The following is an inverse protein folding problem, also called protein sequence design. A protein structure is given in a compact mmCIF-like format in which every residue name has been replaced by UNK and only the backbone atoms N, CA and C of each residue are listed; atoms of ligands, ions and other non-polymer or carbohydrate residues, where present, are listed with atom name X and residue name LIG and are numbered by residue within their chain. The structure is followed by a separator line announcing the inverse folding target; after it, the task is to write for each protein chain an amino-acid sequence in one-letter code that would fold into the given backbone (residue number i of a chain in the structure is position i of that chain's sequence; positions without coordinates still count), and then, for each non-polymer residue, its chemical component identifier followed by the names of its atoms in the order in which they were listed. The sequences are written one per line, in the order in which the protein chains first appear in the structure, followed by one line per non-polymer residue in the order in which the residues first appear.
data_IF_909875177621
#
_entry.id   IF_909875177621
#
_cell.length_a   1.000
_cell.length_b   1.000
_cell.length_c   1.000
_cell.angle_alpha   90.00
_cell.angle_beta   90.00
_cell.angle_gamma   90.00
#
_symmetry.space_group_name_H-M   'P 1'
#
loop_
_entity.id
_entity.type
_entity.pdbx_description
1 polymer ?
#
# COMPACT_ATOMS: atom_id res chain seq x y z
N UNK A 1 -17.54 -7.87 -13.55
CA UNK A 1 -16.13 -7.83 -12.96
C UNK A 1 -15.77 -8.27 -11.70
N UNK A 2 -14.47 -8.75 -11.05
CA UNK A 2 -14.22 -8.57 -9.83
C UNK A 2 -13.45 -8.45 -9.05
N UNK A 3 -13.11 -7.88 -8.14
CA UNK A 3 -11.98 -7.44 -7.40
C UNK A 3 -11.22 -8.60 -6.39
N UNK A 4 -10.03 -8.63 -6.55
CA UNK A 4 -9.37 -9.93 -6.14
C UNK A 4 -8.57 -8.96 -5.11
N UNK A 5 -8.39 -9.98 -3.68
CA UNK A 5 -6.77 -9.88 -2.89
C UNK A 5 -6.35 -11.31 -3.28
N UNK A 6 -5.06 -10.98 -3.46
CA UNK A 6 -4.56 -12.12 -3.67
C UNK A 6 -2.88 -12.05 -3.33
N UNK A 7 -2.62 -13.17 -2.67
CA UNK A 7 -1.00 -13.03 -2.36
C UNK A 7 0.37 -13.07 -3.89
N UNK A 8 1.43 -12.92 -3.32
CA UNK A 8 2.28 -13.02 -4.61
C UNK A 8 1.99 -14.44 -5.24
N UNK A 9 1.98 -15.65 -4.13
CA UNK A 9 1.87 -16.95 -5.03
C UNK A 9 0.71 -17.22 -5.83
N UNK A 10 -0.31 -16.00 -5.98
CA UNK A 10 -1.78 -16.42 -6.22
C UNK A 10 -2.77 -16.87 -5.82
N UNK A 11 -2.37 -17.04 -4.69
CA UNK A 11 -3.59 -17.62 -3.51
C UNK A 11 -4.75 -16.42 -3.47
N UNK A 12 -6.00 -16.98 -3.70
CA UNK A 12 -6.59 -15.33 -3.55
C UNK A 12 -7.53 -15.54 -2.17
N UNK A 13 -7.17 -14.48 -0.95
CA UNK A 13 -7.72 -14.32 0.38
C UNK A 13 -9.19 -13.73 0.13
N UNK A 14 -9.53 -13.02 -1.24
CA UNK A 14 -10.61 -12.20 -0.68
C UNK A 14 -11.46 -11.97 -2.35
N UNK A 15 -12.86 -12.33 -2.44
CA UNK A 15 -13.03 -11.75 -3.71
C UNK A 15 -14.21 -11.18 -3.67
N UNK A 16 -14.99 -9.93 -4.39
CA UNK A 16 -15.38 -9.30 -4.67
C UNK A 16 -15.92 -9.32 -5.89
N UNK A 17 -17.56 -10.10 -6.16
CA UNK A 17 -18.19 -9.49 -7.47
C UNK A 17 -18.96 -7.84 -7.87
N UNK A 18 -17.98 -7.65 -8.89
CA UNK A 18 -18.57 -5.97 -8.77
C UNK A 18 -19.45 -5.94 -9.80
N UNK A 19 -20.94 -5.40 -9.94
CA UNK A 19 -22.06 -5.31 -10.15
C UNK A 19 -21.78 -4.54 -11.85
N UNK A 20 -20.58 -3.37 -11.29
CA UNK A 20 -20.30 -2.45 -12.30
C UNK A 20 -19.17 -2.30 -12.84
N UNK A 21 -18.19 -1.64 -13.55
CA UNK A 21 -16.82 -1.63 -13.68
C UNK A 21 -16.14 -1.22 -12.30
N UNK A 22 -14.84 -2.05 -11.77
CA UNK A 22 -14.17 -2.44 -10.27
C UNK A 22 -14.15 -0.43 -10.37
N UNK A 23 -13.78 -0.11 -9.26
CA UNK A 23 -13.04 0.97 -8.67
C UNK A 23 -12.30 0.85 -7.06
N UNK A 24 -11.48 2.02 -6.88
CA UNK A 24 -10.92 1.77 -5.58
C UNK A 24 -11.76 1.36 -4.49
N UNK A 25 -13.43 1.84 -4.61
CA UNK A 25 -13.83 1.53 -3.76
C UNK A 25 -14.30 0.18 -3.40
N UNK A 26 -14.64 -0.38 -4.35
CA UNK A 26 -14.51 -2.05 -4.18
C UNK A 26 -13.76 -2.75 -3.78
N UNK A 27 -12.26 -2.61 -3.80
CA UNK A 27 -11.16 -2.73 -3.53
C UNK A 27 -10.97 -2.10 -1.99
N UNK A 28 -11.56 -0.96 -1.22
CA UNK A 28 -11.61 -0.40 -0.47
C UNK A 28 -12.62 -0.87 0.76
N UNK A 29 -13.63 -1.58 0.03
CA UNK A 29 -14.50 -2.47 0.61
C UNK A 29 -14.51 -3.72 1.06
N UNK A 30 -13.60 -4.79 -0.25
CA UNK A 30 -12.44 -5.90 0.66
C UNK A 30 -11.73 -5.56 1.65
N UNK A 31 -10.76 -4.63 1.71
CA UNK A 31 -9.55 -4.47 2.44
C UNK A 31 -10.06 -4.18 3.87
N UNK A 32 -11.08 -2.92 4.03
CA UNK A 32 -11.76 -3.03 5.44
C UNK A 32 -12.77 -4.22 5.57
N UNK A 33 -12.85 -4.74 4.95
CA UNK A 33 -13.62 -6.62 5.57
C UNK A 33 -13.17 -7.23 6.49
N UNK A 34 -11.46 -6.93 6.34
CA UNK A 34 -10.48 -7.67 6.98
C UNK A 34 -10.57 -7.13 8.73
N UNK A 35 -10.14 -8.13 9.46
CA UNK A 35 -9.80 -7.31 10.68
C UNK A 35 -8.55 -6.89 11.23
N UNK A 36 -7.53 -7.11 10.04
CA UNK A 36 -6.26 -6.71 10.31
C UNK A 36 -6.08 -6.52 8.66
N UNK A 37 -5.80 -5.06 8.74
CA UNK A 37 -5.47 -4.71 6.75
C UNK A 37 -3.96 -5.05 6.53
N UNK A 38 -3.68 -5.30 5.75
CA UNK A 38 -2.56 -5.44 5.19
C UNK A 38 -1.40 -4.27 5.05
N UNK A 39 -0.15 -4.53 6.18
CA UNK A 39 0.96 -3.51 6.19
C UNK A 39 1.49 -2.75 4.40
N UNK A 40 1.73 -3.72 3.40
CA UNK A 40 1.27 -3.07 1.84
C UNK A 40 0.51 -4.03 1.12
N UNK A 41 -0.20 -2.92 0.27
CA UNK A 41 -1.11 -3.24 -0.59
C UNK A 41 -0.49 -2.83 -1.95
N UNK A 42 -0.61 -3.65 -2.75
CA UNK A 42 -0.40 -3.68 -4.39
C UNK A 42 -1.06 -3.29 -5.10
N UNK A 43 -1.87 -1.96 -5.94
CA UNK A 43 -2.46 -1.54 -6.45
C UNK A 43 -2.68 -0.64 -7.79
N UNK A 44 -3.01 -1.17 -9.05
CA UNK A 44 -3.01 -0.18 -10.09
C UNK A 44 -3.17 1.09 -10.27
N UNK A 45 -3.87 1.37 -9.09
CA UNK A 45 -4.15 3.01 -8.85
C UNK A 45 -4.06 3.03 -7.57
N UNK A 46 -2.97 3.08 -6.61
CA UNK A 46 -2.70 3.21 -5.61
C UNK A 46 -2.82 4.34 -5.13
N UNK A 47 -2.71 5.40 -5.25
CA UNK A 47 -2.93 6.68 -4.85
C UNK A 47 -4.52 6.99 -4.27
N UNK A 48 -5.59 6.41 -5.96
CA UNK A 48 -7.01 6.39 -5.18
C UNK A 48 -7.12 5.69 -4.30
N UNK A 49 -6.67 4.66 -4.17
CA UNK A 49 -6.82 3.67 -3.14
C UNK A 49 -6.63 4.12 -1.41
N UNK A 50 -5.62 4.80 -1.60
CA UNK A 50 -4.93 5.78 -0.51
C UNK A 50 -5.67 6.98 -0.06
N UNK A 51 -6.28 7.68 -0.57
CA UNK A 51 -7.35 8.99 -0.60
C UNK A 51 -8.40 8.37 -0.23
N UNK A 52 -9.03 7.30 -0.81
CA UNK A 52 -10.24 6.59 -0.54
C UNK A 52 -10.86 6.44 0.78
N UNK A 53 -9.96 5.12 0.94
CA UNK A 53 -10.15 4.36 2.08
C UNK A 53 -9.62 5.60 3.29
N UNK A 54 -8.76 6.08 3.54
CA UNK A 54 -8.21 7.30 4.29
C UNK A 54 -9.33 8.45 4.68
N UNK A 55 -10.32 8.92 3.67
CA UNK A 55 -11.26 9.72 3.76
C UNK A 55 -12.57 8.75 4.25
N UNK A 56 -12.62 7.30 3.72
CA UNK A 56 -13.64 6.50 4.83
C UNK A 56 -13.56 6.19 6.00
N UNK A 57 -12.17 6.25 6.56
CA UNK A 57 -12.02 5.86 8.06
C UNK A 57 -11.42 7.04 8.07
N UNK A 58 -11.74 8.34 8.89
CA UNK A 58 -10.71 9.71 9.25
C UNK A 58 -9.96 9.74 10.42
N UNK A 59 -10.60 8.88 11.70
CA UNK A 59 -10.49 8.24 12.78
C UNK A 59 -9.37 7.62 13.33
N UNK A 60 -8.88 7.06 11.96
CA UNK A 60 -7.26 5.69 12.36
C UNK A 60 -7.05 5.91 10.98
N UNK A 61 -6.84 6.40 9.87
CA UNK A 61 -6.51 6.47 8.64
C UNK A 61 -5.71 5.29 7.91
N UNK A 62 -6.41 4.43 7.47
CA UNK A 62 -6.11 3.26 6.91
C UNK A 62 -4.75 3.06 6.45
N UNK A 63 -4.27 4.02 5.56
CA UNK A 63 -2.84 4.32 5.09
C UNK A 63 -2.04 5.34 6.00
N UNK A 64 -1.05 4.37 6.38
CA UNK A 64 -0.06 5.76 6.79
C UNK A 64 1.44 5.02 7.11
N UNK A 65 2.44 5.97 7.22
CA UNK A 65 2.68 7.16 7.32
C UNK A 65 2.46 7.93 5.70
N UNK A 66 2.72 9.09 5.72
CA UNK A 66 2.72 9.75 4.52
C UNK A 66 1.40 9.57 3.52
N UNK A 67 0.39 8.91 3.72
CA UNK A 67 -1.03 8.47 2.96
C UNK A 67 -0.78 7.41 2.37
N UNK A 68 -0.22 6.53 2.77
CA UNK A 68 0.75 5.22 2.41
C UNK A 68 1.78 5.21 1.43
N UNK A 69 2.76 6.37 1.60
CA UNK A 69 3.56 6.46 0.22
C UNK A 69 4.97 5.50 1.45
N UNK A 70 5.96 5.62 0.85
CA UNK A 70 7.20 4.79 1.69
C UNK A 70 8.19 6.26 2.17
N UNK A 71 7.72 7.18 1.40
CA UNK A 71 8.66 8.69 2.12
C UNK A 71 7.92 10.05 1.94
N UNK A 72 8.09 11.06 2.81
CA UNK A 72 7.16 12.33 2.75
C UNK A 72 7.49 12.74 1.56
N UNK A 73 6.82 13.68 0.96
CA UNK A 73 6.67 14.39 -0.34
C UNK A 73 7.68 15.25 -0.61
N UNK A 74 8.72 15.56 0.46
CA UNK A 74 9.36 16.19 -0.13
C UNK A 74 10.20 16.34 -1.38
N UNK A 75 10.93 17.41 -2.20
CA UNK A 75 11.67 17.39 -3.50
C UNK A 75 13.09 16.55 -3.31
N UNK A 76 13.80 16.93 -2.31
CA UNK A 76 14.92 15.84 -2.41
C UNK A 76 14.02 14.15 -2.49
N UNK A 77 13.10 13.70 -1.53
CA UNK A 77 12.90 12.28 -1.59
C UNK A 77 12.41 11.92 -3.18
N UNK A 78 11.47 12.78 -3.53
CA UNK A 78 11.39 12.67 -4.96
C UNK A 78 11.92 12.65 -6.14
N UNK A 79 13.38 13.48 -6.54
CA UNK A 79 14.40 13.44 -6.79
C UNK A 79 15.62 12.06 -6.33
N UNK A 80 15.67 12.04 -5.14
CA UNK A 80 16.35 10.54 -4.87
C UNK A 80 15.55 9.48 -5.56
N UNK A 81 14.32 9.46 -5.22
CA UNK A 81 13.43 8.36 -5.79
C UNK A 81 13.49 8.06 -7.94
N UNK A 82 13.28 9.17 -7.59
CA UNK A 82 13.75 9.65 -9.81
C UNK A 82 14.71 9.35 -9.95
N UNK A 83 15.66 9.06 -9.03
CA UNK A 83 17.30 9.06 -9.66
C UNK A 83 17.50 7.90 -9.23
N UNK A 84 16.66 6.87 -8.53
CA UNK A 84 16.89 5.83 -8.40
C UNK A 84 17.28 5.32 -7.01
N UNK A 85 18.10 6.42 -6.07
CA UNK A 85 18.81 6.39 -5.54
C UNK A 85 18.18 6.29 -4.20
N UNK A 86 16.88 6.57 -3.70
CA UNK A 86 16.16 6.14 -2.63
C UNK A 86 15.78 4.59 -2.29
N UNK A 87 15.85 4.15 -1.05
CA UNK A 87 15.86 2.98 -1.10
C UNK A 87 15.09 3.16 0.57
N UNK A 88 13.93 2.23 0.73
CA UNK A 88 13.59 2.48 2.18
C UNK A 88 12.87 1.19 2.83
N UNK A 89 13.74 0.58 3.66
CA UNK A 89 14.09 -0.77 4.07
C UNK A 89 12.76 -1.03 5.07
N UNK A 90 12.17 -1.75 4.65
CA UNK A 90 11.08 -2.51 5.41
C UNK A 90 11.55 -3.71 6.53
N UNK A 91 12.20 -3.83 7.17
CA UNK A 91 12.64 -5.16 7.80
C UNK A 91 11.96 -5.77 8.21
N UNK A 92 10.67 -5.32 9.11
CA UNK A 92 9.44 -5.97 9.55
C UNK A 92 8.56 -7.19 8.59
N UNK A 93 8.87 -7.08 7.39
CA UNK A 93 8.42 -7.79 6.08
C UNK A 93 9.20 -9.26 5.94
N UNK A 94 10.86 -9.02 6.53
CA UNK A 94 11.64 -10.74 6.96
C UNK A 94 11.31 -11.12 8.36
N UNK A 95 11.15 -10.03 9.46
CA UNK A 95 11.51 -10.40 10.87
C UNK A 95 10.62 -9.81 11.10
N UNK A 96 9.52 -10.19 11.82
CA UNK A 96 8.57 -9.21 12.78
C UNK A 96 8.99 -8.32 14.01
N UNK A 97 8.69 -7.61 14.36
CA UNK A 97 8.95 -6.43 15.00
C UNK A 97 9.07 -7.09 16.73
N UNK A 98 9.74 -6.70 17.33
CA UNK A 98 10.11 -6.83 19.20
C UNK A 98 9.11 -5.70 19.31
N UNK A 99 8.09 -5.97 20.59
CA UNK A 99 6.97 -5.58 21.51
C UNK A 99 6.06 -4.72 20.57
N UNK A 100 5.51 -5.54 19.95
CA UNK A 100 4.67 -5.08 18.85
C UNK A 100 3.09 -4.00 20.06
N UNK A 101 2.84 -2.90 19.53
CA UNK A 101 1.53 -2.19 19.69
C UNK A 101 0.71 -2.87 19.95
N UNK A 102 -1.05 -2.57 20.81
CA UNK A 102 -2.22 -3.54 20.07
C UNK A 102 -2.51 -2.63 18.91
N UNK A 103 -2.37 -1.83 18.55
CA UNK A 103 -2.73 -0.97 16.78
C UNK A 103 -1.43 -1.56 15.77
N UNK A 104 -0.50 -2.72 16.29
CA UNK A 104 0.01 -3.62 14.92
C UNK A 104 -0.04 -4.38 14.66
N UNK A 105 -0.10 -4.58 13.40
CA UNK A 105 -0.37 -5.79 12.70
C UNK A 105 0.27 -7.11 13.10
N UNK A 106 -0.55 -8.18 13.21
CA UNK A 106 -0.13 -9.33 14.43
C UNK A 106 1.24 -10.03 13.83
N UNK A 107 1.19 -10.18 12.13
CA UNK A 107 2.37 -10.77 11.72
C UNK A 107 3.67 -10.26 11.79
N UNK A 108 3.53 -8.72 11.70
CA UNK A 108 4.60 -7.67 11.12
C UNK A 108 5.37 -7.11 12.39
N UNK A 109 4.22 -7.17 13.17
CA UNK A 109 4.63 -6.13 14.36
C UNK A 109 4.37 -4.47 13.62
N UNK A 110 4.59 -4.28 12.71
CA UNK A 110 4.49 -3.04 11.94
C UNK A 110 2.67 -2.03 12.16
N UNK A 111 2.76 -1.39 12.30
CA UNK A 111 1.18 -0.09 12.55
C UNK A 111 1.47 0.01 10.85
N UNK A 112 2.77 0.64 10.16
CA UNK A 112 2.65 1.57 9.00
C UNK A 112 1.52 0.32 7.98
N UNK A 113 1.34 0.82 7.07
CA UNK A 113 0.83 0.74 5.96
C UNK A 113 0.78 1.18 4.65
N UNK A 114 1.24 1.05 3.87
CA UNK A 114 1.49 1.75 2.68
C UNK A 114 0.93 0.94 1.48
N UNK A 115 0.61 1.51 0.21
CA UNK A 115 -0.17 1.33 -0.82
C UNK A 115 0.64 2.00 -2.13
N UNK A 116 1.06 1.17 -2.83
CA UNK A 116 2.03 1.04 -3.86
C UNK A 116 1.49 0.43 -4.45
N UNK A 117 2.18 1.35 -5.82
CA UNK A 117 2.05 1.01 -7.51
C UNK A 117 2.69 -0.58 -8.01
N UNK A 118 1.88 -1.27 -8.58
CA UNK A 118 2.55 -2.41 -9.46
C UNK A 118 3.43 -1.89 -10.31
N UNK A 119 4.76 -2.78 -11.01
CA UNK A 119 5.65 -2.66 -12.08
C UNK A 119 4.93 -2.24 -13.20
N UNK A 120 3.66 -2.37 -13.59
CA UNK A 120 2.96 -2.54 -15.11
C UNK A 120 2.17 -0.93 -14.89
N UNK A 121 1.92 -0.20 -13.59
CA UNK A 121 1.34 1.04 -13.52
C UNK A 121 2.22 2.13 -13.13
N UNK A 122 3.16 1.96 -12.85
CA UNK A 122 3.97 2.60 -12.09
C UNK A 122 4.88 3.92 -12.90
N UNK A 123 4.43 3.59 -13.94
CA UNK A 123 5.11 4.66 -15.30
C UNK A 123 4.09 5.85 -15.77
N UNK A 124 2.33 5.35 -15.35
CA UNK A 124 1.24 5.75 -15.97
C UNK A 124 0.75 6.72 -14.70
N UNK A 125 1.82 7.34 -13.82
CA UNK A 125 1.45 8.47 -12.81
C UNK A 125 1.26 9.59 -13.09
N UNK A 126 0.59 10.31 -12.99
CA UNK A 126 0.72 12.31 -13.22
C UNK A 126 0.77 12.96 -12.46
N UNK A 127 1.35 12.39 -11.01
CA UNK A 127 1.52 13.20 -9.97
C UNK A 127 2.95 13.01 -9.61
N UNK A 128 3.86 14.09 -9.54
CA UNK A 128 5.57 13.40 -9.15
C UNK A 128 5.93 12.56 -7.88
N UNK A 129 4.47 12.89 -7.12
CA UNK A 129 4.74 12.57 -5.56
C UNK A 129 4.54 10.56 -5.75
N UNK A 130 3.95 10.01 -6.68
CA UNK A 130 3.57 8.88 -6.98
C UNK A 130 4.34 7.90 -7.16
N UNK A 131 5.78 8.72 -7.31
CA UNK A 131 7.38 7.69 -7.87
C UNK A 131 7.63 7.37 -6.31
N UNK A 132 7.08 7.74 -5.05
CA UNK A 132 7.18 7.45 -3.81
C UNK A 132 6.30 5.98 -3.44
N UNK A 133 5.94 5.48 -4.00
CA UNK A 133 4.53 4.52 -4.25
C UNK A 133 5.41 3.38 -4.65
N UNK A 134 6.76 3.20 -5.58
CA UNK A 134 7.16 2.61 -6.30
C UNK A 134 8.03 1.33 -5.12
N UNK A 135 7.17 -0.09 -6.26
CA UNK A 135 7.59 -1.06 -5.17
C UNK A 135 9.25 -1.34 -5.20
N UNK A 136 9.89 -0.46 -6.04
CA UNK A 136 11.29 -0.81 -6.78
C UNK A 136 11.83 -0.21 -5.57
N UNK A 137 11.73 0.73 -4.61
CA UNK A 137 12.13 1.51 -3.89
C UNK A 137 12.51 0.51 -2.38
N UNK A 138 11.59 -0.25 -2.20
CA UNK A 138 11.27 -1.11 -1.27
C UNK A 138 12.58 -2.62 -1.26
N UNK A 139 13.72 -2.75 -0.92
CA UNK A 139 14.46 -3.94 -1.18
C UNK A 139 13.70 -5.76 -0.38
N UNK A 140 12.74 -5.50 0.42
CA UNK A 140 12.88 -6.82 0.85
C UNK A 140 11.69 -7.08 -0.26
N UNK A 141 10.88 -6.38 -0.88
CA UNK A 141 9.37 -6.79 -2.16
C UNK A 141 10.24 -6.97 -3.46
N UNK A 142 11.72 -7.45 -3.49
CA UNK A 142 12.34 -7.40 -4.87
C UNK A 142 12.29 -9.12 -5.27
#
# INVERSE_FOLDING_TARGET
GWSVVLCPHGVVYSLKFNLRAESPRDFVDLLLSWQHLPNVTIYDFARGLATHANFRVPSSLPFQPYEGRLADSTLENINKAKQGKLKVSLPWLLEKNDNPSSECHPITGSSEHYVLYDKLHESNTKDPKDVLRKISLVPELQ
#
